data_IF_683183131763
#
_entry.id   IF_683183131763
#
_cell.length_a   1.000
_cell.length_b   1.000
_cell.length_c   1.000
_cell.angle_alpha   90.00
_cell.angle_beta   90.00
_cell.angle_gamma   90.00
#
_symmetry.space_group_name_H-M   'P 1'
#
loop_
_entity.id
_entity.type
_entity.pdbx_description
1 polymer ?
#
# COMPACT_ATOMS: atom_id res chain seq x y z
N UNK A 1 14.15 -18.80 8.08
CA UNK A 1 13.49 -17.94 6.71
C UNK A 1 12.61 -16.51 6.74
N UNK A 2 13.00 -15.50 6.13
CA UNK A 2 13.08 -13.95 6.77
C UNK A 2 11.34 -14.10 5.35
N UNK A 3 10.36 -13.29 6.14
CA UNK A 3 9.24 -13.39 5.70
C UNK A 3 9.11 -11.80 5.47
N UNK A 4 9.36 -11.08 6.07
CA UNK A 4 9.31 -9.53 6.13
C UNK A 4 10.16 -8.85 6.94
N UNK A 5 10.57 -7.63 6.45
CA UNK A 5 11.32 -6.72 6.91
C UNK A 5 11.25 -5.49 7.27
N UNK A 6 11.49 -4.91 8.71
CA UNK A 6 10.65 -3.82 9.23
C UNK A 6 11.72 -2.45 9.30
N UNK A 7 11.90 -1.44 8.35
CA UNK A 7 12.71 -0.12 8.93
C UNK A 7 12.30 0.77 8.62
N UNK A 8 13.33 1.57 9.92
CA UNK A 8 12.85 2.84 10.45
C UNK A 8 13.88 3.54 10.79
N UNK A 9 14.26 4.78 9.91
CA UNK A 9 15.33 6.15 10.97
C UNK A 9 15.09 6.30 11.94
N UNK A 10 15.93 5.99 12.98
CA UNK A 10 15.65 6.76 14.26
C UNK A 10 16.74 7.81 14.82
N UNK A 11 16.84 8.88 14.61
CA UNK A 11 17.58 9.83 14.67
C UNK A 11 18.42 9.76 13.71
N UNK A 12 19.83 9.64 14.05
CA UNK A 12 21.26 9.49 13.17
C UNK A 12 21.32 8.10 12.79
N UNK A 13 20.33 7.38 13.40
CA UNK A 13 20.74 5.68 12.87
C UNK A 13 19.37 5.39 12.15
N UNK A 14 19.55 3.63 12.22
CA UNK A 14 18.45 2.45 11.59
C UNK A 14 18.24 1.37 12.55
N UNK A 15 16.72 1.80 12.54
CA UNK A 15 16.15 0.04 13.06
C UNK A 15 16.01 -0.78 11.98
N UNK A 16 16.75 -1.90 12.48
CA UNK A 16 16.36 -2.74 11.16
C UNK A 16 15.37 -3.77 12.23
N UNK A 17 13.94 -4.65 11.90
CA UNK A 17 13.34 -5.70 12.38
C UNK A 17 13.08 -7.09 11.47
N UNK A 18 13.31 -8.72 11.54
CA UNK A 18 13.25 -9.44 11.02
C UNK A 18 12.46 -9.99 11.24
N UNK A 19 11.01 -10.01 10.65
CA UNK A 19 10.54 -11.25 10.68
C UNK A 19 10.34 -12.63 9.98
N UNK A 20 10.88 -13.38 10.92
CA UNK A 20 11.12 -14.84 10.21
C UNK A 20 10.52 -16.33 10.64
N UNK A 21 10.45 -17.34 9.85
CA UNK A 21 10.41 -18.79 10.67
C UNK A 21 11.41 -19.60 10.54
N UNK A 22 11.92 -20.39 11.76
CA UNK A 22 12.95 -20.71 11.90
C UNK A 22 12.78 -21.97 11.74
N UNK A 23 13.84 -22.68 11.01
CA UNK A 23 12.85 -24.21 10.42
C UNK A 23 13.43 -25.19 11.69
N UNK A 24 12.36 -25.71 12.18
CA UNK A 24 12.60 -27.04 13.09
C UNK A 24 12.91 -28.25 12.46
N UNK A 25 14.13 -28.37 13.15
CA UNK A 25 14.43 -30.17 13.18
C UNK A 25 13.99 -30.30 14.48
N UNK A 26 12.53 -31.02 14.04
CA UNK A 26 11.98 -32.29 15.28
C UNK A 26 12.10 -33.20 14.29
N UNK A 27 12.14 -34.54 15.39
CA UNK A 27 12.03 -35.77 15.02
C UNK A 27 10.80 -35.97 14.47
N UNK A 28 9.93 -35.64 15.35
CA UNK A 28 8.42 -35.51 14.49
C UNK A 28 7.64 -33.79 14.18
N UNK A 29 6.99 -34.82 12.74
CA UNK A 29 6.69 -33.69 12.10
C UNK A 29 5.58 -32.74 12.74
N UNK A 30 4.56 -33.70 14.23
CA UNK A 30 3.45 -33.26 14.55
C UNK A 30 4.46 -31.70 16.01
N UNK A 31 5.80 -31.91 15.87
CA UNK A 31 5.95 -31.13 16.93
C UNK A 31 7.05 -29.61 16.74
N UNK A 32 6.97 -29.79 15.18
CA UNK A 32 7.91 -28.50 14.41
C UNK A 32 6.60 -27.68 14.50
N UNK A 33 7.11 -26.60 15.52
CA UNK A 33 6.25 -25.18 15.94
C UNK A 33 6.89 -24.45 14.62
N UNK A 34 6.28 -24.41 13.41
CA UNK A 34 6.06 -23.21 12.73
C UNK A 34 6.04 -21.79 12.67
N UNK A 35 6.56 -21.15 14.07
CA UNK A 35 5.59 -20.18 14.42
C UNK A 35 6.62 -19.60 14.02
N UNK A 36 5.88 -17.71 14.20
CA UNK A 36 7.08 -17.03 13.69
C UNK A 36 7.40 -16.02 14.55
N UNK A 37 8.63 -15.74 14.34
CA UNK A 37 9.57 -14.82 15.47
C UNK A 37 9.81 -13.71 14.69
N UNK A 38 10.47 -12.53 15.74
CA UNK A 38 10.71 -11.48 15.78
C UNK A 38 12.15 -11.19 16.00
N UNK A 39 13.10 -10.43 15.30
CA UNK A 39 13.89 -10.11 15.66
C UNK A 39 14.64 -8.75 15.49
N UNK A 40 14.97 -8.04 16.35
CA UNK A 40 15.50 -6.53 15.54
C UNK A 40 17.06 -5.93 16.26
N UNK A 41 17.47 -5.24 15.86
CA UNK A 41 18.89 -4.24 16.07
C UNK A 41 18.68 -3.44 15.53
N UNK A 42 19.36 -2.55 16.44
CA UNK A 42 19.67 -1.17 15.52
C UNK A 42 21.31 -0.98 15.20
N UNK A 43 21.53 0.17 14.11
CA UNK A 43 23.06 0.89 13.27
C UNK A 43 22.79 2.16 13.48
N UNK A 44 24.53 2.35 12.84
CA UNK A 44 24.52 3.82 12.13
C UNK A 44 24.15 3.27 10.62
N UNK A 45 24.03 3.00 10.04
CA UNK A 45 23.87 2.48 8.58
C UNK A 45 22.57 1.65 8.76
N UNK A 46 21.96 1.24 7.67
CA UNK A 46 20.98 0.58 7.36
C UNK A 46 21.31 -0.84 7.15
N UNK A 47 22.25 -1.02 6.13
CA UNK A 47 23.18 -2.19 6.37
C UNK A 47 23.75 -2.72 7.30
N UNK A 48 24.19 -1.91 8.28
CA UNK A 48 24.68 -2.40 9.86
C UNK A 48 23.84 -2.64 10.74
N UNK A 49 22.14 -2.45 10.40
CA UNK A 49 20.93 -1.96 11.26
C UNK A 49 21.14 -3.93 10.94
N UNK A 50 21.03 -4.06 9.63
CA UNK A 50 19.86 -5.38 9.03
C UNK A 50 21.23 -6.47 9.16
N UNK A 51 22.42 -6.00 9.27
CA UNK A 51 23.64 -7.11 9.45
C UNK A 51 23.32 -7.60 11.10
N UNK A 52 23.25 -6.18 11.52
CA UNK A 52 23.06 -7.29 13.13
C UNK A 52 21.65 -7.88 13.65
N UNK A 53 20.58 -7.29 13.09
CA UNK A 53 19.38 -8.12 13.10
C UNK A 53 19.63 -9.53 12.67
N UNK A 54 20.26 -9.73 11.54
CA UNK A 54 20.89 -10.87 10.73
C UNK A 54 21.60 -12.00 11.67
N UNK A 55 22.35 -11.54 12.32
CA UNK A 55 22.98 -11.97 13.70
C UNK A 55 22.50 -12.38 14.90
N UNK A 56 21.42 -11.54 15.26
CA UNK A 56 19.98 -12.31 16.15
C UNK A 56 19.36 -13.38 15.66
N UNK A 57 19.33 -13.58 14.26
CA UNK A 57 18.74 -15.17 14.34
C UNK A 57 19.18 -16.42 14.51
N UNK A 58 18.56 -17.06 14.55
CA UNK A 58 19.02 -18.91 15.15
C UNK A 58 19.63 -19.46 13.95
N UNK A 59 19.93 -19.16 12.65
CA UNK A 59 20.45 -19.56 11.47
C UNK A 59 21.00 -18.16 10.54
N UNK A 60 21.30 -18.37 9.23
CA UNK A 60 21.31 -17.75 8.99
C UNK A 60 20.21 -17.43 7.55
N UNK A 61 20.36 -15.92 7.57
CA UNK A 61 19.17 -15.34 6.97
C UNK A 61 19.31 -15.78 5.47
N UNK A 62 17.62 -16.12 5.31
CA UNK A 62 17.20 -16.37 3.85
C UNK A 62 15.98 -15.47 3.44
N UNK A 63 16.47 -14.81 2.19
CA UNK A 63 15.70 -13.79 1.93
C UNK A 63 14.49 -14.29 1.09
N UNK A 64 14.96 -15.63 0.46
CA UNK A 64 13.69 -16.11 -0.60
C UNK A 64 12.36 -15.69 -0.31
N UNK A 65 12.16 -15.72 0.79
CA UNK A 65 10.07 -15.18 1.10
C UNK A 65 10.17 -14.11 1.35
N UNK A 66 11.25 -13.07 1.55
CA UNK A 66 10.65 -11.93 1.83
C UNK A 66 10.02 -10.98 1.10
N UNK A 67 8.74 -11.19 1.38
CA UNK A 67 7.22 -10.50 0.11
C UNK A 67 7.18 -9.45 0.68
N UNK A 68 7.51 -8.83 1.72
CA UNK A 68 6.98 -7.64 3.01
C UNK A 68 8.22 -6.66 3.19
N UNK A 69 7.57 -5.59 3.27
CA UNK A 69 8.58 -4.58 3.77
C UNK A 69 7.84 -3.49 4.54
N UNK A 70 7.72 -3.55 6.04
CA UNK A 70 7.44 -2.81 6.48
C UNK A 70 8.06 -1.34 6.87
N UNK A 71 7.27 -0.40 7.15
CA UNK A 71 7.89 0.85 7.47
C UNK A 71 7.23 1.83 8.59
N UNK A 72 7.35 2.41 9.73
CA UNK A 72 6.50 3.86 10.11
C UNK A 72 6.25 4.47 8.91
N UNK A 73 6.65 5.04 8.09
CA UNK A 73 6.29 5.97 7.64
C UNK A 73 7.47 5.42 5.85
N UNK A 74 6.82 6.33 4.74
CA UNK A 74 7.31 5.44 3.45
C UNK A 74 8.56 6.74 2.93
N UNK A 75 9.56 7.10 3.36
CA UNK A 75 10.17 8.31 3.20
C UNK A 75 10.93 7.64 1.99
N UNK A 76 11.47 8.58 0.77
CA UNK A 76 11.41 7.95 -0.83
C UNK A 76 12.89 7.91 -0.45
N UNK A 77 14.07 8.55 0.44
CA UNK A 77 15.51 8.15 0.40
C UNK A 77 15.26 6.96 1.46
N UNK A 78 14.77 6.54 1.99
CA UNK A 78 15.06 5.18 2.91
C UNK A 78 14.90 4.21 1.96
N UNK A 79 13.09 4.64 1.25
CA UNK A 79 13.04 3.42 0.10
C UNK A 79 13.96 3.23 -0.92
N UNK A 80 14.54 4.13 -1.33
CA UNK A 80 15.50 4.39 -2.39
C UNK A 80 17.02 3.12 -2.11
N UNK A 81 17.44 3.86 -0.64
CA UNK A 81 18.76 3.37 -0.18
C UNK A 81 18.36 2.08 0.05
N UNK A 82 16.76 1.20 0.31
CA UNK A 82 16.81 0.00 0.56
C UNK A 82 16.72 -1.26 -0.55
N UNK A 83 16.38 -0.26 -1.75
CA UNK A 83 15.82 -0.83 -2.91
C UNK A 83 17.74 -1.03 -3.24
N UNK A 84 18.43 -0.29 -3.46
CA UNK A 84 19.56 -0.56 -3.73
C UNK A 84 20.37 -1.70 -3.01
N UNK A 85 19.98 -1.57 -1.50
CA UNK A 85 20.73 -2.89 -0.63
C UNK A 85 20.12 -3.70 -0.86
N UNK A 86 19.14 -3.74 -1.51
CA UNK A 86 18.51 -5.67 -2.08
C UNK A 86 19.05 -5.54 -3.06
N UNK A 87 19.12 -4.75 -4.40
CA UNK A 87 19.66 -5.19 -5.38
C UNK A 87 21.47 -5.91 -5.51
N UNK A 88 22.23 -5.23 -4.56
CA UNK A 88 23.69 -5.84 -3.91
C UNK A 88 23.79 -6.45 -3.32
N UNK A 89 23.16 -6.48 -1.96
CA UNK A 89 22.95 -7.94 -1.21
C UNK A 89 22.11 -9.41 -1.08
N UNK A 90 20.40 -9.03 -1.61
CA UNK A 90 19.80 -9.81 -1.60
C UNK A 90 19.24 -9.63 -0.25
N UNK A 91 19.45 -8.95 0.60
CA UNK A 91 18.65 -9.08 1.47
C UNK A 91 17.08 -8.47 1.76
N UNK A 92 16.34 -9.19 0.93
CA UNK A 92 15.04 -9.13 0.51
C UNK A 92 14.79 -8.75 -1.22
N UNK A 93 13.40 -8.23 -1.43
CA UNK A 93 13.15 -8.72 -2.67
C UNK A 93 12.21 -7.03 -3.57
N UNK A 94 13.09 -6.46 -4.25
CA UNK A 94 12.15 -5.44 -5.55
C UNK A 94 11.14 -5.83 -5.13
N UNK A 95 10.09 -6.47 -5.24
CA UNK A 95 8.67 -7.26 -5.66
C UNK A 95 8.54 -7.80 -3.91
N UNK A 96 8.52 -6.99 -3.10
CA UNK A 96 8.05 -6.65 -1.53
C UNK A 96 7.09 -6.01 -1.87
N UNK A 97 6.20 -5.94 -1.07
CA UNK A 97 4.59 -5.30 -0.82
C UNK A 97 5.30 -3.92 0.17
N UNK A 98 5.39 -3.12 0.10
CA UNK A 98 5.15 -1.66 1.18
C UNK A 98 3.89 -1.57 1.60
N UNK A 99 3.88 -1.90 3.29
CA UNK A 99 3.15 -1.66 4.11
C UNK A 99 3.61 -0.74 5.13
N UNK A 100 2.74 0.32 5.78
CA UNK A 100 2.37 1.33 6.65
C UNK A 100 2.38 0.37 8.29
N UNK A 101 3.75 0.81 9.50
CA UNK A 101 3.68 -0.08 10.18
C UNK A 101 3.58 0.93 12.07
N UNK A 102 2.57 0.59 12.27
CA UNK A 102 2.67 1.33 13.85
C UNK A 102 2.86 0.57 14.90
N UNK A 103 3.37 1.05 15.74
CA UNK A 103 3.35 0.25 16.94
C UNK A 103 4.63 0.21 17.35
N UNK A 104 5.15 -0.47 18.68
CA UNK A 104 6.17 -0.74 18.95
C UNK A 104 6.73 -1.91 18.87
N UNK A 105 7.71 -2.11 18.39
CA UNK A 105 8.55 -3.41 17.72
C UNK A 105 9.26 -3.86 18.97
N UNK A 106 9.40 -4.10 20.02
CA UNK A 106 9.42 -4.22 21.41
C UNK A 106 8.39 -5.17 21.27
N UNK A 107 7.00 -5.14 21.27
CA UNK A 107 5.76 -6.22 21.31
C UNK A 107 6.14 -7.51 20.69
N UNK A 108 6.32 -6.87 19.23
CA UNK A 108 6.31 -7.86 18.53
C UNK A 108 7.86 -9.35 18.60
N UNK A 109 9.00 -8.61 19.47
CA UNK A 109 9.98 -9.12 19.82
C UNK A 109 9.57 -10.46 20.91
N UNK A 110 8.93 -9.99 22.21
CA UNK A 110 8.16 -10.26 23.28
C UNK A 110 7.20 -10.84 23.55
N UNK A 111 6.40 -10.87 22.65
CA UNK A 111 4.90 -11.51 22.55
C UNK A 111 5.40 -12.54 21.53
N UNK A 112 4.79 -14.07 21.72
CA UNK A 112 4.94 -14.98 21.31
C UNK A 112 3.95 -15.17 20.22
N UNK A 113 2.59 -14.67 20.30
CA UNK A 113 1.62 -14.56 19.73
C UNK A 113 1.47 -13.66 18.85
N UNK A 114 2.01 -12.33 18.55
CA UNK A 114 1.98 -11.55 17.72
C UNK A 114 2.43 -11.22 16.59
N UNK A 115 3.71 -11.95 15.92
CA UNK A 115 4.45 -12.38 15.08
C UNK A 115 3.63 -13.06 14.02
N UNK A 116 2.86 -14.11 13.80
CA UNK A 116 1.53 -14.77 13.43
C UNK A 116 0.94 -13.83 13.16
N UNK A 117 -0.01 -13.30 14.03
CA UNK A 117 -1.06 -12.34 13.70
C UNK A 117 -0.70 -11.18 12.63
N UNK A 118 1.01 -10.67 13.22
CA UNK A 118 1.06 -9.62 11.77
C UNK A 118 1.09 -10.06 10.86
N UNK A 119 1.78 -11.35 10.64
CA UNK A 119 1.73 -12.19 9.13
C UNK A 119 0.59 -12.09 8.57
N UNK A 120 -0.59 -12.82 9.52
CA UNK A 120 -2.29 -12.52 9.23
C UNK A 120 -2.39 -11.59 8.35
N UNK A 121 -2.17 -10.36 9.21
CA UNK A 121 -2.78 -8.96 8.82
C UNK A 121 -2.24 -8.31 7.52
N UNK A 122 -0.24 -8.57 7.54
CA UNK A 122 0.24 -8.33 5.99
C UNK A 122 -0.27 -9.15 5.00
N UNK A 123 -1.04 -10.48 5.07
CA UNK A 123 -1.59 -11.18 4.10
C UNK A 123 -2.87 -10.84 3.67
N UNK A 124 -3.72 -10.27 4.75
CA UNK A 124 -4.82 -9.20 4.08
C UNK A 124 -4.87 -8.33 3.22
N UNK A 125 -3.94 -7.44 3.80
CA UNK A 125 -3.39 -6.04 3.26
C UNK A 125 -3.00 -5.77 1.68
N UNK A 126 -1.90 -7.08 1.95
CA UNK A 126 -0.67 -7.30 1.11
C UNK A 126 -1.22 -7.23 -0.45
N UNK A 127 -2.70 -8.03 -0.88
CA UNK A 127 -3.33 -7.80 -2.54
C UNK A 127 -3.46 -6.05 -3.14
N UNK A 128 -3.47 -5.12 -2.09
CA UNK A 128 -3.63 -4.15 -2.09
C UNK A 128 -2.59 -2.90 -2.27
N UNK A 129 -1.19 -3.39 -1.36
CA UNK A 129 0.15 -2.61 -1.28
C UNK A 129 0.51 -2.65 -2.21
N UNK A 130 1.34 -1.63 -2.59
CA UNK A 130 2.27 -1.24 -3.59
C UNK A 130 3.66 -2.54 -3.77
N UNK A 131 4.72 -2.22 -4.67
CA UNK A 131 5.64 -2.56 -4.36
C UNK A 131 6.81 -2.12 -4.09
N UNK A 132 8.04 -2.57 -3.61
CA UNK A 132 9.11 -1.69 -3.50
C UNK A 132 9.72 -1.06 -4.94
N UNK A 133 9.83 -1.66 -6.45
CA UNK A 133 10.48 -1.44 -7.43
C UNK A 133 9.11 -0.39 -7.59
N UNK A 134 8.10 0.16 -7.40
CA UNK A 134 7.32 1.04 -7.83
C UNK A 134 7.12 2.38 -6.74
N UNK A 135 7.98 2.27 -5.82
CA UNK A 135 8.14 3.63 -4.85
C UNK A 135 8.46 4.73 -5.05
N UNK A 136 8.80 5.19 -6.59
CA UNK A 136 8.68 6.40 -7.57
C UNK A 136 7.78 6.79 -7.97
N UNK A 137 6.38 6.02 -8.11
CA UNK A 137 5.13 6.08 -8.35
C UNK A 137 4.58 6.33 -7.33
N UNK A 138 3.21 6.90 -7.03
CA UNK A 138 2.38 7.41 -6.61
C UNK A 138 1.16 5.73 -6.04
N UNK A 139 1.64 5.81 -4.98
CA UNK A 139 0.75 4.33 -4.26
C UNK A 139 0.22 4.51 -3.13
N UNK A 140 -1.04 3.97 -2.55
CA UNK A 140 -1.59 3.76 -1.82
C UNK A 140 -1.45 2.27 -0.71
N UNK A 141 -0.21 3.32 0.30
CA UNK A 141 0.11 1.80 1.21
C UNK A 141 -1.05 1.32 2.54
N UNK A 142 -1.41 0.28 2.50
CA UNK A 142 -2.13 -0.13 4.19
C UNK A 142 -1.43 0.04 5.23
N UNK A 143 -2.59 0.75 6.19
CA UNK A 143 -1.83 1.06 7.70
C UNK A 143 -1.82 -0.67 8.65
N UNK A 144 -0.67 -1.07 8.88
CA UNK A 144 -1.32 -2.03 10.02
C UNK A 144 -0.37 -1.21 11.32
N UNK A 145 -1.61 -1.58 12.50
CA UNK A 145 -1.92 -0.67 13.81
C UNK A 145 -1.43 -2.27 14.59
N UNK A 146 -0.30 -2.47 15.87
CA UNK A 146 -0.55 -2.71 16.34
C UNK A 146 0.13 -2.53 18.05
N UNK A 147 -0.52 -3.62 19.18
CA UNK A 147 -0.47 -3.11 20.74
C UNK A 147 0.42 -3.78 21.39
N UNK A 148 0.30 -4.10 22.58
CA UNK A 148 0.69 -5.95 23.42
C UNK A 148 0.01 -7.20 23.11
N UNK A 149 -1.39 -6.49 22.60
CA UNK A 149 -2.59 -7.49 22.47
C UNK A 149 -2.75 -8.03 21.04
N UNK A 150 -3.22 -6.83 20.11
CA UNK A 150 -3.53 -7.38 19.13
C UNK A 150 -2.64 -6.89 17.78
N UNK A 151 -3.10 -7.08 16.33
CA UNK A 151 -3.00 -6.07 15.43
C UNK A 151 -3.95 -5.91 14.05
N UNK A 152 -4.41 -4.84 13.80
CA UNK A 152 -5.51 -4.79 12.90
C UNK A 152 -4.79 -3.82 11.70
N UNK A 153 -5.41 -4.23 10.63
CA UNK A 153 -5.54 -3.16 9.67
C UNK A 153 -6.74 -2.01 9.54
N UNK A 154 -5.81 -0.50 10.18
CA UNK A 154 -6.42 0.89 9.96
C UNK A 154 -7.40 0.79 8.91
N UNK A 155 -8.96 1.32 8.72
CA UNK A 155 -9.24 1.52 7.70
C UNK A 155 -8.19 3.19 7.07
N UNK A 156 -8.53 3.35 5.91
CA UNK A 156 -8.56 4.35 5.14
C UNK A 156 -6.65 3.81 4.52
N UNK A 157 -5.62 4.77 4.31
CA UNK A 157 -4.29 4.42 4.15
C UNK A 157 -3.36 5.62 3.58
N UNK A 158 -2.47 5.71 3.37
CA UNK A 158 -1.37 6.16 3.35
C UNK A 158 -0.47 6.59 1.32
N UNK A 159 -1.27 7.89 1.12
CA UNK A 159 -1.23 8.02 -0.16
C UNK A 159 0.64 8.67 -0.21
N UNK A 160 1.25 7.40 -0.80
CA UNK A 160 3.14 7.36 -0.58
C UNK A 160 3.24 8.58 -2.32
N UNK A 161 4.29 9.54 -2.30
CA UNK A 161 4.75 10.17 -3.27
C UNK A 161 6.20 10.31 -3.14
N UNK A 162 6.97 10.15 -4.03
CA UNK A 162 8.23 10.96 -4.28
C UNK A 162 8.72 12.58 -3.50
N UNK A 163 7.69 13.21 -3.09
CA UNK A 163 7.00 14.74 -2.54
C UNK A 163 6.75 14.27 -0.93
N UNK A 164 6.16 13.42 -0.50
CA UNK A 164 6.24 12.89 0.84
C UNK A 164 4.68 11.89 0.69
N UNK A 165 4.03 11.59 1.95
CA UNK A 165 3.07 10.44 2.36
C UNK A 165 1.62 11.51 2.59
N UNK A 166 0.63 11.18 2.17
CA UNK A 166 -0.46 12.34 2.67
C UNK A 166 -1.30 10.89 3.13
N UNK A 167 -1.97 11.21 4.20
CA UNK A 167 -2.83 10.49 4.85
C UNK A 167 -4.54 10.58 3.92
N UNK A 168 -4.68 9.27 4.00
CA UNK A 168 -6.22 9.49 3.23
C UNK A 168 -7.09 8.84 4.69
N UNK A 169 -7.96 9.38 4.13
CA UNK A 169 -9.47 8.62 5.28
C UNK A 169 -10.19 7.02 4.72
N UNK A 170 -10.58 6.60 5.26
CA UNK A 170 -11.31 5.32 4.32
C UNK A 170 -12.27 5.14 3.05
N UNK A 171 -12.72 6.22 3.15
CA UNK A 171 -13.52 6.73 2.32
C UNK A 171 -12.45 7.08 1.02
N UNK A 172 -11.59 7.96 1.50
CA UNK A 172 -10.51 8.22 -0.07
C UNK A 172 -10.10 7.44 -0.04
N UNK A 173 -9.50 6.11 0.98
CA UNK A 173 -8.70 5.00 -0.09
C UNK A 173 -9.38 4.18 -0.65
N UNK A 174 -10.60 3.88 -0.54
CA UNK A 174 -11.52 2.92 -1.15
C UNK A 174 -12.01 3.87 -2.73
N UNK A 175 -11.81 4.67 -2.60
CA UNK A 175 -12.19 5.32 -3.92
C UNK A 175 -10.95 5.63 -4.79
N UNK A 176 -10.17 5.97 -3.91
CA UNK A 176 -8.57 5.62 -4.81
C UNK A 176 -8.28 4.27 -5.26
N UNK A 177 -8.62 3.08 -4.29
CA UNK A 177 -8.10 2.09 -4.55
C UNK A 177 -9.45 1.68 -6.29
N UNK A 178 -10.71 2.48 -6.09
CA UNK A 178 -11.63 2.26 -6.95
C UNK A 178 -11.04 2.85 -8.53
N UNK A 179 -10.50 3.89 -8.59
CA UNK A 179 -9.82 4.97 -9.46
C UNK A 179 -8.85 4.18 -10.26
N UNK A 180 -7.97 3.28 -9.53
CA UNK A 180 -6.55 2.61 -9.95
C UNK A 180 -6.64 1.21 -10.10
N UNK A 181 -8.00 0.92 -10.28
CA UNK A 181 -8.41 -0.87 -10.13
C UNK A 181 -7.81 -1.59 -9.31
N UNK A 182 -7.05 -1.11 -8.16
CA UNK A 182 -6.65 -2.05 -7.13
C UNK A 182 -7.43 -3.03 -6.86
N UNK A 183 -7.07 -3.93 -6.68
CA UNK A 183 -7.94 -5.29 -6.06
C UNK A 183 -9.09 -5.61 -6.28
N UNK A 184 -9.51 -6.40 -5.47
CA UNK A 184 -11.57 -7.37 -5.53
C UNK A 184 -12.33 -6.51 -5.50
N UNK A 185 -13.16 -6.96 -3.99
CA UNK A 185 -14.84 -6.37 -3.67
C UNK A 185 -14.13 -5.31 -3.21
N UNK A 186 -14.90 -3.81 -3.59
CA UNK A 186 -14.77 -2.62 -3.06
C UNK A 186 -16.15 -2.55 -1.86
N UNK A 187 -15.92 -1.97 -0.56
CA UNK A 187 -17.21 -1.74 -0.18
C UNK A 187 -16.72 -0.31 0.42
N UNK A 188 -18.33 0.30 -0.42
CA UNK A 188 -18.20 1.91 0.16
C UNK A 188 -19.65 2.61 1.35
N UNK A 189 -19.37 3.05 1.84
CA UNK A 189 -20.69 3.86 2.57
C UNK A 189 -20.91 5.03 1.89
N UNK A 190 -22.11 5.00 1.08
CA UNK A 190 -22.94 5.94 0.41
C UNK A 190 -24.23 6.30 1.25
N UNK A 191 -24.62 7.29 1.20
CA UNK A 191 -25.52 7.76 2.01
C UNK A 191 -26.18 7.03 3.09
N UNK A 192 -25.64 6.32 3.61
CA UNK A 192 -25.81 5.73 5.33
C UNK A 192 -25.96 4.03 4.88
N UNK A 193 -25.50 3.73 3.88
CA UNK A 193 -25.77 2.30 3.55
C UNK A 193 -24.51 1.60 2.01
N UNK A 194 -23.63 0.44 2.98
CA UNK A 194 -22.77 -0.31 2.31
C UNK A 194 -23.12 -0.48 0.49
N UNK A 195 -22.58 -0.57 0.05
CA UNK A 195 -22.22 -0.73 -1.77
C UNK A 195 -21.13 -1.25 -2.10
N UNK A 196 -20.96 -2.76 -2.45
CA UNK A 196 -20.26 -3.85 -2.79
C UNK A 196 -20.11 -3.34 -4.27
N UNK A 197 -18.54 -2.90 -4.53
CA UNK A 197 -18.60 -2.95 -5.86
C UNK A 197 -17.71 -3.79 -6.17
N UNK A 198 -17.56 -5.03 -7.12
CA UNK A 198 -16.78 -6.25 -7.39
C UNK A 198 -15.84 -6.20 -8.93
N UNK A 199 -16.12 -4.76 -9.05
CA UNK A 199 -15.36 -4.78 -10.74
C UNK A 199 -15.61 -3.01 -10.92
N UNK A 200 -15.08 -2.32 -11.21
CA UNK A 200 -15.20 -0.96 -11.76
C UNK A 200 -13.93 -0.42 -12.99
N UNK A 201 -14.77 -0.52 -14.51
CA UNK A 201 -13.85 0.00 -15.51
C UNK A 201 -14.04 1.70 -15.68
N UNK A 202 -12.65 2.27 -15.11
CA UNK A 202 -12.17 3.50 -15.57
C UNK A 202 -11.72 4.12 -16.43
N UNK A 203 -13.30 4.51 -17.43
CA UNK A 203 -12.65 5.48 -18.49
C UNK A 203 -12.22 6.93 -18.68
N UNK A 204 -11.26 7.24 -19.27
CA UNK A 204 -10.98 9.00 -19.45
C UNK A 204 -11.24 9.07 -20.35
N UNK A 205 -11.65 10.60 -20.86
CA UNK A 205 -11.71 10.96 -22.09
C UNK A 205 -11.24 12.77 -21.65
N UNK A 206 -10.04 12.89 -22.39
CA UNK A 206 -9.32 14.63 -22.32
C UNK A 206 -10.00 15.19 -23.08
N UNK A 207 -10.55 15.96 -23.32
CA UNK A 207 -11.11 17.68 -23.92
C UNK A 207 -9.96 18.99 -23.43
N UNK A 208 -10.21 19.71 -24.43
CA UNK A 208 -8.81 20.90 -23.86
C UNK A 208 -8.33 21.16 -22.36
N UNK A 209 -9.90 21.85 -21.60
CA UNK A 209 -9.71 22.12 -20.64
C UNK A 209 -10.18 21.50 -19.72
N UNK A 210 -10.92 20.16 -19.89
CA UNK A 210 -11.76 19.26 -19.13
C UNK A 210 -11.49 17.36 -19.14
N UNK A 211 -11.08 16.88 -18.21
CA UNK A 211 -11.36 15.76 -18.11
C UNK A 211 -12.49 14.33 -17.60
N UNK A 212 -12.92 13.84 -18.40
CA UNK A 212 -14.39 13.33 -18.33
C UNK A 212 -13.97 11.68 -17.86
N UNK A 213 -14.52 12.06 -16.70
CA UNK A 213 -14.12 10.22 -16.06
C UNK A 213 -15.37 9.91 -16.07
N UNK A 214 -15.75 8.59 -16.50
CA UNK A 214 -16.80 7.33 -16.30
C UNK A 214 -16.27 5.98 -15.66
N UNK A 215 -17.18 6.20 -14.70
CA UNK A 215 -16.85 4.35 -13.72
C UNK A 215 -17.43 3.63 -14.14
N UNK A 216 -17.64 2.60 -14.52
CA UNK A 216 -18.61 1.05 -15.22
C UNK A 216 -18.48 0.28 -13.82
N UNK A 217 -19.27 0.26 -13.21
CA UNK A 217 -19.51 -0.89 -11.72
C UNK A 217 -19.75 -1.54 -12.22
N UNK A 218 -19.62 -2.85 -11.80
CA UNK A 218 -20.31 -4.44 -11.62
C UNK A 218 -20.65 -4.45 -9.54
N UNK A 219 -21.35 -4.44 -9.45
CA UNK A 219 -22.00 -4.70 -7.76
C UNK A 219 -21.33 -6.31 -7.54
N UNK A 220 -21.22 -6.02 -6.18
CA UNK A 220 -20.70 -7.58 -5.63
C UNK A 220 -22.30 -8.41 -5.30
N UNK A 221 -22.36 -9.34 -5.62
CA UNK A 221 -23.47 -10.11 -4.94
C UNK A 221 -23.91 -10.09 -3.54
N UNK A 222 -25.07 -9.60 -3.68
CA UNK A 222 -26.10 -9.08 -2.12
C UNK A 222 -25.66 -7.55 -1.84
N UNK A 223 -25.16 -7.01 -2.12
CA UNK A 223 -25.20 -5.47 -2.04
C UNK A 223 -26.42 -5.26 -2.56
N UNK A 224 -26.92 -3.89 -2.22
CA UNK A 224 -28.04 -3.28 -2.61
C UNK A 224 -27.65 -1.90 -3.94
N UNK A 225 -28.94 -2.57 -5.04
CA UNK A 225 -28.77 -1.23 -6.45
C UNK A 225 -28.66 -0.07 -5.65
N UNK A 226 -27.48 0.44 -6.51
CA UNK A 226 -27.34 2.32 -5.89
C UNK A 226 -28.33 3.31 -6.06
N UNK A 227 -28.92 3.63 -5.32
CA UNK A 227 -30.13 4.91 -6.10
C UNK A 227 -29.28 6.35 -6.85
N UNK A 228 -30.01 7.21 -7.59
CA UNK A 228 -29.57 8.06 -7.88
C UNK A 228 -28.52 8.84 -7.07
N UNK A 229 -28.80 9.31 -5.72
CA UNK A 229 -28.19 9.78 -4.66
C UNK A 229 -26.62 9.63 -4.29
N UNK A 230 -26.82 8.02 -4.15
CA UNK A 230 -25.68 7.36 -3.67
C UNK A 230 -24.57 7.21 -5.23
N UNK A 231 -25.18 7.25 -6.20
CA UNK A 231 -24.40 7.17 -7.60
C UNK A 231 -23.65 8.77 -7.99
N UNK A 232 -24.17 9.89 -7.38
CA UNK A 232 -24.24 11.55 -7.46
C UNK A 232 -22.79 12.02 -6.29
N UNK A 233 -22.98 10.69 -5.14
CA UNK A 233 -21.80 10.83 -4.17
C UNK A 233 -20.75 10.30 -4.59
N UNK A 234 -20.84 8.72 -4.82
CA UNK A 234 -19.33 8.53 -5.30
C UNK A 234 -18.90 9.22 -6.28
N UNK A 235 -19.69 9.50 -7.58
CA UNK A 235 -19.11 10.93 -8.53
C UNK A 235 -17.90 12.30 -7.70
N UNK A 236 -19.01 12.35 -6.99
CA UNK A 236 -18.42 13.68 -6.59
C UNK A 236 -17.46 13.18 -5.29
N UNK A 237 -17.58 12.42 -4.63
CA UNK A 237 -16.07 11.91 -3.90
C UNK A 237 -14.71 11.51 -4.95
N UNK A 238 -15.14 10.54 -6.15
CA UNK A 238 -13.61 10.17 -7.04
C UNK A 238 -13.19 12.04 -7.72
N UNK A 239 -14.71 12.97 -7.97
CA UNK A 239 -13.66 14.18 -8.57
C UNK A 239 -13.13 14.94 -7.76
N UNK A 240 -13.49 15.34 -6.33
CA UNK A 240 -12.77 15.51 -5.24
C UNK A 240 -11.72 15.02 -4.66
N UNK A 241 -11.40 13.67 -4.58
CA UNK A 241 -10.34 13.08 -4.93
C UNK A 241 -9.25 13.20 -6.24
N UNK A 242 -9.62 13.35 -7.22
CA UNK A 242 -9.02 13.96 -8.38
C UNK A 242 -8.50 15.04 -8.50
N UNK A 243 -9.30 16.22 -7.99
CA UNK A 243 -8.87 17.56 -7.50
C UNK A 243 -7.64 17.68 -6.64
N UNK A 244 -7.84 17.25 -5.39
CA UNK A 244 -6.83 16.88 -4.38
C UNK A 244 -5.65 16.56 -5.05
N UNK A 245 -5.66 15.30 -5.43
CA UNK A 245 -4.39 14.47 -5.76
C UNK A 245 -3.72 15.83 -6.70
N UNK A 246 -4.73 16.29 -7.87
CA UNK A 246 -3.57 16.74 -8.81
C UNK A 246 -3.28 18.08 -8.22
N UNK A 247 -4.14 18.83 -7.21
CA UNK A 247 -3.36 20.37 -6.67
C UNK A 247 -2.11 19.54 -5.60
N UNK A 248 -1.52 18.54 -5.20
CA UNK A 248 -0.65 17.37 -4.92
C UNK A 248 0.48 17.54 -5.80
N UNK A 249 -0.01 17.46 -6.97
CA UNK A 249 1.30 17.19 -7.95
C UNK A 249 0.80 15.66 -8.29
N UNK A 250 -0.27 14.67 -8.14
CA UNK A 250 -0.54 13.47 -8.34
C UNK A 250 -1.18 13.53 -9.34
N UNK A 251 -1.11 12.36 -10.35
CA UNK A 251 -1.47 12.05 -11.55
C UNK A 251 -1.87 10.51 -11.56
N UNK A 252 -2.89 10.79 -10.75
CA UNK A 252 -3.71 9.18 -10.42
C UNK A 252 -4.37 8.37 -11.51
N UNK A 253 -4.59 9.02 -12.62
CA UNK A 253 -5.18 8.41 -14.18
C UNK A 253 -4.06 8.36 -15.08
N UNK A 254 -2.70 8.90 -15.05
CA UNK A 254 -1.77 8.47 -15.93
C UNK A 254 -2.01 9.69 -16.94
N UNK A 255 -3.19 10.56 -17.48
CA UNK A 255 -3.69 11.95 -17.99
C UNK A 255 -2.22 12.26 -18.85
N UNK A 256 -0.92 12.50 -18.25
CA UNK A 256 0.05 12.43 -18.96
C UNK A 256 0.88 11.71 -20.22
N UNK A 257 0.60 10.42 -19.70
CA UNK A 257 0.83 8.93 -20.52
C UNK A 257 -0.40 9.52 -21.41
N UNK A 258 -1.83 9.29 -21.03
CA UNK A 258 -2.14 9.17 -21.78
C UNK A 258 -1.94 10.09 -23.15
N UNK A 259 -2.53 11.32 -22.87
CA UNK A 259 -1.87 12.18 -23.37
C UNK A 259 -1.13 12.23 -24.63
N UNK A 260 0.42 11.65 -24.16
CA UNK A 260 1.77 11.54 -24.74
C UNK A 260 0.94 10.36 -26.20
N UNK A 261 0.86 9.32 -25.89
CA UNK A 261 -0.02 8.21 -26.06
C UNK A 261 -0.86 8.97 -27.72
N UNK A 262 -1.79 9.84 -27.26
CA UNK A 262 -3.09 9.86 -28.14
C UNK A 262 -2.41 11.13 -28.99
N UNK A 263 -1.33 12.29 -28.66
CA UNK A 263 -0.96 13.38 -29.69
C UNK A 263 0.12 13.90 -29.54
N UNK A 264 1.21 12.36 -29.40
CA UNK A 264 2.50 12.79 -28.86
C UNK A 264 2.91 13.87 -28.32
N UNK A 265 2.52 14.33 -27.54
CA UNK A 265 2.74 15.42 -26.25
C UNK A 265 1.87 15.11 -24.96
N UNK A 266 2.16 14.78 -23.88
CA UNK A 266 1.85 14.78 -22.73
C UNK A 266 2.14 16.24 -21.90
N UNK A 267 2.12 17.29 -22.25
CA UNK A 267 2.71 18.26 -21.25
C UNK A 267 1.91 19.35 -21.41
N UNK A 268 0.99 18.93 -21.78
CA UNK A 268 -0.82 19.61 -21.08
C UNK A 268 -1.14 19.26 -20.10
N UNK A 269 -0.65 18.05 -19.55
CA UNK A 269 -1.81 17.45 -18.41
C UNK A 269 -0.40 16.60 -17.23
N UNK A 270 0.62 17.73 -17.03
CA UNK A 270 1.49 17.46 -15.94
C UNK A 270 1.10 18.44 -14.60
N UNK A 271 0.66 17.74 -13.86
CA UNK A 271 0.31 18.26 -12.03
C UNK A 271 1.09 19.28 -11.54
N UNK A 272 2.63 19.02 -11.70
CA UNK A 272 3.61 19.97 -11.35
C UNK A 272 3.63 21.30 -11.89
N UNK A 273 2.94 21.13 -12.90
CA UNK A 273 2.69 22.68 -14.42
C UNK A 273 1.92 22.73 -14.89
N UNK A 274 1.08 22.56 -14.34
CA UNK A 274 -0.62 22.31 -15.06
C UNK A 274 -1.43 22.91 -14.02
N UNK A 275 -2.32 24.19 -14.43
CA UNK A 275 -3.75 23.83 -13.84
C UNK A 275 -4.41 22.82 -13.49
N UNK A 276 -5.05 22.84 -12.47
CA UNK A 276 -6.22 21.22 -12.47
C UNK A 276 -7.25 21.75 -13.51
N UNK A 277 -7.32 20.63 -14.21
CA UNK A 277 -8.16 20.55 -15.36
C UNK A 277 -9.54 20.58 -14.32
N UNK A 278 -10.74 21.05 -15.20
CA UNK A 278 -11.96 20.80 -15.08
C UNK A 278 -12.40 18.90 -14.85
N UNK A 279 -12.87 18.68 -13.67
CA UNK A 279 -12.88 17.25 -13.63
C UNK A 279 -14.21 17.14 -13.80
N UNK A 280 -15.05 16.27 -14.37
CA UNK A 280 -16.31 15.44 -14.25
C UNK A 280 -16.38 13.97 -14.58
N UNK A 281 -17.16 13.44 -13.21
CA UNK A 281 -17.36 12.10 -13.05
C UNK A 281 -18.52 11.78 -13.48
N UNK A 282 -18.81 10.97 -13.72
CA UNK A 282 -20.01 10.14 -14.26
C UNK A 282 -20.09 8.53 -13.69
N UNK A 283 -20.75 7.90 -12.79
CA UNK A 283 -20.92 6.40 -12.58
C UNK A 283 -21.73 5.95 -12.79
N UNK A 284 -21.58 4.87 -13.59
CA UNK A 284 -23.09 3.85 -13.83
C UNK A 284 -22.62 2.85 -13.64
N UNK A 285 -23.46 2.02 -12.61
CA UNK A 285 -23.84 0.80 -12.36
C UNK A 285 -24.58 -0.71 -13.05
N UNK A 286 -23.62 -1.50 -13.97
CA UNK A 286 -24.42 -2.46 -14.66
C UNK A 286 -25.33 -3.19 -14.16
N UNK A 287 -26.60 -3.82 -14.92
CA UNK A 287 -27.88 -4.15 -13.83
C UNK A 287 -27.49 -5.64 -13.70
N UNK A 288 -26.33 -6.14 -14.22
CA UNK A 288 -25.89 -7.78 -14.22
C UNK A 288 -24.12 -7.69 -13.65
#
# INVERSE_FOLDING_TARGET
>A
MVRAVYLSQTGQGYQAGLLYQAPQAAADAAEASAALQFVQAEGQTMEQALAAAEQALPQTASYRLCDYLLLPKAEEPLLTEYEQLVLRRGCGRTAARLLCAEGETGHLATRAALPDALMAQIKAAAPTAPRLYQHTEPGLLPILRWNAEEITIQEGGVLHTVAGDTPLSSEQAEVYRLLTGQGGTRQLWLEGERIGIRRCIVSVTLQKAQVLVRLDCQRAAHSPLPTQAQRQQLAAQCTALLQSCWQQGVDVLHLQARAALRSGSGASFDPTKNACPQWRTDVHFMLY
#
